data_IF_044986335979
#
_entry.id   IF_044986335979
#
_cell.length_a   1.000
_cell.length_b   1.000
_cell.length_c   1.000
_cell.angle_alpha   90.00
_cell.angle_beta   90.00
_cell.angle_gamma   90.00
#
_symmetry.space_group_name_H-M   'P 1'
#
loop_
_entity.id
_entity.type
_entity.pdbx_description
1 polymer ?
#
# COMPACT_ATOMS: atom_id res chain seq x y z
N UNK A 1 14.79 -21.96 0.57
CA UNK A 1 15.53 -20.83 0.03
C UNK A 1 14.82 -19.37 1.07
N UNK A 2 15.75 -19.01 2.53
CA UNK A 2 15.16 -17.54 2.93
C UNK A 2 15.83 -16.67 1.96
N UNK A 3 14.83 -15.91 1.78
CA UNK A 3 15.00 -14.58 0.91
C UNK A 3 16.24 -13.91 1.55
N UNK A 4 17.05 -13.49 1.17
CA UNK A 4 18.00 -12.39 2.30
C UNK A 4 17.15 -11.16 2.58
N UNK A 5 16.95 -10.53 3.63
CA UNK A 5 16.32 -9.22 3.90
C UNK A 5 17.55 -8.78 4.60
N UNK A 6 17.58 -7.34 3.87
CA UNK A 6 18.36 -6.19 4.07
C UNK A 6 18.09 -4.97 4.04
N UNK A 7 18.12 -3.77 5.42
CA UNK A 7 17.96 -3.01 5.39
C UNK A 7 19.08 -2.25 4.71
N UNK A 8 18.98 -0.98 3.69
CA UNK A 8 19.22 -0.77 2.93
C UNK A 8 19.18 0.82 4.00
N UNK A 9 18.64 1.51 4.14
CA UNK A 9 18.36 2.93 4.30
C UNK A 9 17.11 3.08 5.81
N UNK A 10 17.07 4.36 6.50
CA UNK A 10 16.13 4.10 7.59
C UNK A 10 14.87 3.49 7.37
N UNK A 11 14.03 3.69 6.07
CA UNK A 11 12.67 3.38 5.98
C UNK A 11 12.53 2.11 4.98
N UNK A 12 13.29 2.01 3.98
CA UNK A 12 13.40 1.17 2.97
C UNK A 12 14.05 0.03 3.19
N UNK A 13 13.26 -0.90 2.62
CA UNK A 13 14.41 -2.53 2.88
C UNK A 13 14.47 -3.48 1.70
N UNK A 14 15.18 -4.27 1.43
CA UNK A 14 14.58 -5.38 0.24
C UNK A 14 14.53 -6.95 1.23
N UNK A 15 13.42 -7.78 0.20
CA UNK A 15 13.10 -8.60 0.59
C UNK A 15 13.45 -9.68 -0.81
N UNK A 16 14.71 -10.31 -1.03
CA UNK A 16 15.05 -10.92 -2.38
C UNK A 16 15.61 -9.92 -3.03
N UNK A 17 14.70 -10.05 -4.49
CA UNK A 17 15.34 -9.04 -5.71
C UNK A 17 14.43 -7.73 -5.41
N UNK A 18 13.48 -7.35 -4.71
CA UNK A 18 12.83 -6.14 -4.46
C UNK A 18 13.08 -5.86 -4.01
N UNK A 19 12.50 -3.87 -4.22
CA UNK A 19 12.86 -3.11 -2.92
C UNK A 19 11.59 -2.38 -2.49
N UNK A 20 11.55 -2.43 -1.30
CA UNK A 20 10.39 -2.10 -0.64
C UNK A 20 10.42 -0.89 -0.26
N UNK A 21 9.11 0.21 -0.31
CA UNK A 21 9.02 1.37 0.16
C UNK A 21 7.38 1.22 0.93
N UNK A 22 7.67 1.31 2.38
CA UNK A 22 6.69 1.93 3.55
C UNK A 22 6.12 2.91 3.49
N UNK A 23 4.99 3.10 3.10
CA UNK A 23 4.35 4.79 3.06
C UNK A 23 3.69 4.85 4.24
N UNK A 24 3.01 4.57 4.96
CA UNK A 24 2.51 5.02 6.14
C UNK A 24 2.08 3.25 6.88
N UNK A 25 2.12 3.38 8.21
CA UNK A 25 1.85 2.34 9.30
C UNK A 25 -0.01 2.69 9.75
N UNK A 26 -0.23 3.21 9.05
CA UNK A 26 -1.95 3.07 9.27
C UNK A 26 -2.78 2.17 8.20
N UNK A 27 -3.75 2.25 8.92
CA UNK A 27 -4.90 1.26 7.85
C UNK A 27 -6.25 1.34 8.07
N UNK A 28 -6.82 0.90 7.34
CA UNK A 28 -8.35 0.87 7.17
C UNK A 28 -8.93 -0.59 7.36
N UNK A 29 -8.33 -1.32 7.85
CA UNK A 29 -8.66 -2.97 8.06
C UNK A 29 -7.51 -3.31 9.12
N UNK A 30 -7.50 -4.31 9.37
CA UNK A 30 -6.33 -5.25 9.90
C UNK A 30 -5.40 -5.46 8.95
N UNK A 31 -4.18 -5.21 9.42
CA UNK A 31 -2.93 -5.14 8.63
C UNK A 31 -2.49 -6.72 7.83
N UNK A 32 -1.91 -6.31 6.98
CA UNK A 32 -1.80 -7.81 5.91
C UNK A 32 -0.71 -8.62 6.92
N UNK A 33 0.32 -7.81 7.25
CA UNK A 33 0.87 -9.26 8.12
C UNK A 33 0.35 -10.01 9.33
N UNK A 34 -1.14 -9.04 10.14
CA UNK A 34 -1.70 -9.64 11.13
C UNK A 34 -2.47 -10.32 11.15
N UNK A 35 -2.92 -10.40 9.40
CA UNK A 35 -3.62 -11.59 8.60
C UNK A 35 -2.69 -12.69 8.81
N UNK A 36 -1.81 -12.78 8.93
CA UNK A 36 -0.41 -14.42 8.78
C UNK A 36 -0.66 -15.09 10.39
N UNK A 37 -1.75 -14.89 11.11
CA UNK A 37 -1.50 -15.29 12.28
C UNK A 37 -0.90 -14.81 13.49
N UNK A 38 -0.84 -15.12 14.73
CA UNK A 38 0.30 -14.64 15.51
C UNK A 38 1.65 -15.35 15.77
N UNK A 39 1.73 -16.65 15.26
CA UNK A 39 3.11 -17.13 14.97
C UNK A 39 4.07 -16.03 13.50
N UNK A 40 3.43 -15.12 12.82
CA UNK A 40 4.11 -14.96 11.39
C UNK A 40 5.05 -13.73 11.75
N UNK A 41 6.16 -14.15 11.87
CA UNK A 41 7.44 -13.09 12.33
C UNK A 41 8.61 -12.56 10.99
N UNK A 42 8.93 -11.60 11.04
CA UNK A 42 9.67 -10.90 10.21
C UNK A 42 11.04 -10.58 10.46
N UNK A 43 12.00 -10.19 9.37
CA UNK A 43 13.55 -10.40 9.69
C UNK A 43 13.58 -9.43 10.38
N UNK A 44 14.49 -9.34 11.47
CA UNK A 44 14.68 -8.02 12.16
C UNK A 44 14.81 -7.04 11.56
N UNK A 45 15.29 -6.25 9.78
CA UNK A 45 15.49 -5.80 9.49
C UNK A 45 14.52 -4.68 9.35
N UNK A 46 13.61 -5.70 8.56
CA UNK A 46 12.43 -4.91 8.01
C UNK A 46 11.58 -4.68 9.37
N UNK A 47 11.63 -5.09 10.15
CA UNK A 47 10.81 -4.68 11.96
C UNK A 47 11.21 -3.48 12.34
N UNK A 48 12.90 -3.43 11.85
CA UNK A 48 13.66 -2.04 12.34
C UNK A 48 12.75 -0.79 11.28
N UNK A 49 12.42 -1.41 9.80
CA UNK A 49 12.45 -0.35 8.96
C UNK A 49 11.08 -0.31 9.04
N UNK A 50 9.88 -0.60 9.22
CA UNK A 50 8.60 -0.96 9.65
C UNK A 50 8.49 0.30 11.11
N UNK A 51 9.21 0.70 12.21
CA UNK A 51 9.01 0.64 13.35
C UNK A 51 9.53 1.78 13.10
N UNK A 52 10.67 2.28 12.11
CA UNK A 52 10.98 4.02 11.59
C UNK A 52 9.89 4.83 11.12
N UNK A 53 9.15 4.11 10.38
CA UNK A 53 8.02 4.49 9.36
C UNK A 53 6.68 4.41 10.85
N UNK A 54 6.49 4.16 11.48
CA UNK A 54 5.34 4.33 12.70
C UNK A 54 5.78 5.48 13.82
N UNK A 55 7.20 5.09 14.11
CA UNK A 55 7.57 6.48 15.42
C UNK A 55 7.67 7.52 14.50
N UNK A 56 7.65 7.49 13.36
CA UNK A 56 8.06 9.32 12.83
C UNK A 56 6.43 9.27 12.41
N UNK A 57 5.51 8.81 11.55
CA UNK A 57 3.99 9.22 11.53
C UNK A 57 3.05 9.18 13.04
N UNK A 58 3.56 8.37 13.80
CA UNK A 58 2.65 8.75 15.18
C UNK A 58 3.42 9.90 15.74
N UNK A 59 4.58 10.48 15.67
CA UNK A 59 5.57 11.38 16.69
C UNK A 59 5.38 10.66 17.84
N UNK A 60 5.63 9.34 18.08
CA UNK A 60 6.31 8.30 19.20
C UNK A 60 7.19 7.28 18.87
N UNK A 61 8.05 7.97 19.58
CA UNK A 61 9.58 6.38 20.16
C UNK A 61 8.76 5.31 20.58
N UNK A 62 8.66 4.06 19.54
CA UNK A 62 8.37 2.87 20.17
C UNK A 62 9.55 1.96 19.95
N UNK A 63 9.85 1.73 21.48
CA UNK A 63 11.48 0.72 21.58
C UNK A 63 10.48 -0.02 21.75
N UNK A 64 11.18 -1.01 20.91
CA UNK A 64 10.39 -3.06 21.26
C UNK A 64 11.86 -3.25 22.27
N UNK A 65 10.77 -4.18 23.10
CA UNK A 65 11.47 -4.61 24.34
C UNK A 65 11.80 -5.53 23.83
N UNK A 66 12.88 -6.46 24.74
CA UNK A 66 13.64 -7.51 24.69
C UNK A 66 13.34 -8.54 24.12
N UNK A 67 12.10 -9.26 24.57
CA UNK A 67 11.11 -10.08 24.27
C UNK A 67 10.00 -10.16 23.50
N UNK A 68 9.89 -8.79 22.47
CA UNK A 68 9.63 -8.53 21.70
C UNK A 68 10.46 -8.89 20.05
N UNK A 69 11.78 -8.85 20.40
CA UNK A 69 12.56 -8.85 19.55
C UNK A 69 12.12 -10.41 18.27
N UNK A 70 11.40 -10.50 17.76
CA UNK A 70 10.71 -11.18 16.24
C UNK A 70 9.54 -10.69 15.95
N UNK A 71 8.43 -10.04 16.58
CA UNK A 71 7.40 -9.81 16.17
C UNK A 71 7.51 -8.10 15.73
N UNK A 72 6.24 -7.88 15.19
CA UNK A 72 5.75 -6.58 14.82
C UNK A 72 5.40 -6.15 16.16
N UNK A 73 4.91 -4.85 17.14
CA UNK A 73 4.54 -4.85 18.26
C UNK A 73 3.18 -4.27 18.01
N UNK A 74 2.37 -5.14 19.00
CA UNK A 74 1.13 -4.77 18.50
C UNK A 74 0.27 -3.64 18.23
N UNK A 75 -0.11 -4.00 17.31
CA UNK A 75 -1.16 -2.80 16.03
C UNK A 75 -2.24 -2.72 16.96
N UNK A 76 -2.01 -1.16 17.71
CA UNK A 76 -2.80 -0.40 18.54
C UNK A 76 -4.42 0.05 17.25
N UNK A 77 -5.75 -1.04 18.07
CA UNK A 77 -6.88 -0.29 17.23
C UNK A 77 -7.13 1.07 16.75
N UNK A 78 -6.39 2.08 17.82
CA UNK A 78 -6.89 3.43 17.13
C UNK A 78 -5.85 3.74 16.17
N UNK A 79 -4.83 3.54 15.51
CA UNK A 79 -4.83 3.11 14.37
C UNK A 79 -4.88 2.94 13.19
N UNK A 80 -6.47 1.72 13.21
CA UNK A 80 -7.18 1.58 12.51
C UNK A 80 -8.19 2.78 12.32
N UNK A 81 -8.13 3.74 12.85
CA UNK A 81 -9.52 4.39 12.68
C UNK A 81 -9.09 6.13 12.30
N UNK A 82 -7.85 6.11 12.44
CA UNK A 82 -7.46 7.67 11.97
C UNK A 82 -7.26 7.83 10.58
N UNK A 83 -8.25 8.61 10.14
CA UNK A 83 -8.56 9.48 9.57
C UNK A 83 -6.51 10.00 9.25
N UNK A 84 -5.69 9.85 7.89
CA UNK A 84 -4.80 10.92 7.98
C UNK A 84 -5.32 12.57 8.13
N UNK A 85 -6.07 12.64 7.86
CA UNK A 85 -6.74 13.84 7.84
C UNK A 85 -8.03 13.63 8.30
N UNK A 86 -7.92 14.82 9.74
CA UNK A 86 -9.27 15.09 10.64
C UNK A 86 -9.84 15.75 10.24
N UNK A 87 -11.18 15.88 10.60
CA UNK A 87 -11.86 16.67 9.82
C UNK A 87 -11.71 18.17 10.15
N UNK A 88 -11.29 18.66 11.54
CA UNK A 88 -10.40 19.68 11.91
C UNK A 88 -9.63 20.66 10.68
N UNK A 89 -8.80 19.49 9.72
CA UNK A 89 -7.92 20.71 9.33
C UNK A 89 -8.84 20.52 7.55
N UNK A 90 -9.59 20.44 7.62
CA UNK A 90 -10.51 20.61 6.46
C UNK A 90 -11.51 22.13 6.64
N UNK A 91 -11.81 22.67 7.63
CA UNK A 91 -11.79 23.97 7.81
C UNK A 91 -10.86 25.20 7.98
N UNK A 92 -9.49 25.26 8.18
CA UNK A 92 -8.18 25.78 8.66
C UNK A 92 -7.80 26.43 7.75
N UNK A 93 -7.79 26.38 6.00
CA UNK A 93 -6.98 26.59 5.19
C UNK A 93 -8.08 27.51 4.22
N UNK A 94 -7.65 28.81 4.76
CA UNK A 94 -7.90 30.09 3.77
C UNK A 94 -6.47 29.51 2.65
N UNK A 95 -6.25 29.25 1.53
CA UNK A 95 -4.80 29.50 1.06
C UNK A 95 -4.68 30.42 1.25
N UNK A 96 -3.72 31.10 2.10
CA UNK A 96 -3.16 32.21 2.11
C UNK A 96 -1.37 32.01 1.68
N UNK A 97 -1.46 32.65 0.15
CA UNK A 97 -0.56 33.26 -0.13
C UNK A 97 1.02 32.63 -0.44
N UNK A 98 1.34 31.01 -0.60
CA UNK A 98 2.37 30.48 -1.29
C UNK A 98 2.12 30.16 -2.73
N UNK A 99 2.38 31.54 -3.43
CA UNK A 99 2.41 31.25 -5.12
C UNK A 99 3.28 30.81 -5.69
N UNK A 100 3.43 29.51 -5.29
CA UNK A 100 4.43 28.33 -5.65
C UNK A 100 4.72 27.98 -7.12
N UNK A 101 4.92 29.24 -8.17
CA UNK A 101 5.12 28.89 -9.79
C UNK A 101 4.69 27.65 -10.56
N UNK A 102 3.36 27.05 -9.89
CA UNK A 102 2.65 26.12 -10.98
C UNK A 102 3.43 24.16 -10.82
N UNK A 103 4.07 24.49 -9.76
CA UNK A 103 5.29 23.20 -9.52
C UNK A 103 4.24 22.82 -8.24
N UNK A 104 3.47 21.20 -8.46
CA UNK A 104 2.68 20.64 -7.39
C UNK A 104 3.26 20.51 -6.38
N UNK A 105 2.04 21.36 -5.63
CA UNK A 105 2.29 21.55 -4.07
C UNK A 105 1.69 19.98 -3.42
N UNK A 106 2.90 18.92 -3.01
CA UNK A 106 3.11 17.88 -2.53
C UNK A 106 2.53 18.21 -0.98
N UNK A 107 1.11 17.44 -0.65
CA UNK A 107 1.59 17.46 0.81
C UNK A 107 2.32 16.65 1.69
N UNK A 108 3.50 17.11 2.17
CA UNK A 108 4.89 16.67 2.62
C UNK A 108 4.60 16.61 3.88
N UNK A 109 3.25 16.95 4.84
CA UNK A 109 3.44 17.52 6.09
C UNK A 109 3.28 15.89 6.77
N UNK A 110 2.76 15.03 6.59
CA UNK A 110 3.08 13.33 7.00
C UNK A 110 4.28 13.03 6.88
N UNK A 111 4.67 12.33 8.02
CA UNK A 111 6.26 11.88 8.15
C UNK A 111 5.90 10.34 7.71
N UNK A 112 7.02 9.50 7.64
CA UNK A 112 7.69 10.46 6.54
C UNK A 112 7.83 11.22 5.46
N UNK A 113 7.99 12.03 5.43
CA UNK A 113 7.93 12.64 4.12
C UNK A 113 7.92 12.02 2.79
N UNK A 114 7.49 12.23 1.66
CA UNK A 114 7.16 11.87 0.53
C UNK A 114 8.59 12.07 0.07
N UNK A 115 9.24 12.82 0.09
CA UNK A 115 10.82 13.75 -0.33
C UNK A 115 11.38 12.60 0.52
N UNK A 116 11.67 12.28 1.69
CA UNK A 116 12.76 11.60 1.99
C UNK A 116 12.37 10.09 1.87
N UNK A 117 11.20 9.39 1.51
CA UNK A 117 11.13 7.96 0.60
C UNK A 117 11.26 8.12 -0.85
N UNK A 118 10.90 8.98 -1.25
CA UNK A 118 11.51 9.09 -2.53
C UNK A 118 13.32 9.09 -3.03
N UNK A 119 14.21 10.04 -2.47
CA UNK A 119 15.07 10.34 -2.15
C UNK A 119 15.88 9.39 -1.79
N UNK A 120 15.02 8.31 -0.60
CA UNK A 120 15.77 7.34 0.18
C UNK A 120 15.83 5.86 -1.26
N UNK A 121 14.56 5.93 -1.70
CA UNK A 121 14.79 4.60 -3.06
C UNK A 121 15.38 5.65 -4.23
N UNK A 122 15.80 6.62 -4.33
CA UNK A 122 16.56 6.75 -5.57
C UNK A 122 17.77 6.39 -4.88
N UNK A 123 18.00 6.70 -4.40
CA UNK A 123 20.09 6.28 -3.71
C UNK A 123 19.60 5.47 -3.59
N UNK A 124 19.03 4.06 -3.21
CA UNK A 124 18.94 2.55 -3.32
C UNK A 124 18.97 2.42 -4.56
N UNK A 125 18.85 2.80 -5.43
CA UNK A 125 18.09 2.48 -7.14
C UNK A 125 19.84 2.90 -8.12
N UNK A 126 20.50 4.03 -7.29
CA UNK A 126 22.11 4.08 -8.04
C UNK A 126 22.78 3.54 -7.38
N UNK A 127 22.74 3.39 -6.28
CA UNK A 127 23.94 2.26 -5.24
C UNK A 127 24.05 0.61 -5.64
N UNK A 128 22.68 0.22 -5.97
CA UNK A 128 22.36 -0.94 -6.50
C UNK A 128 22.25 -0.99 -7.60
N UNK A 129 23.35 -0.14 -8.69
CA UNK A 129 23.96 -0.89 -10.23
C UNK A 129 24.94 -1.50 -10.00
N UNK A 130 25.53 -1.65 -8.65
CA UNK A 130 26.94 -2.25 -8.88
C UNK A 130 26.88 -3.71 -8.43
N UNK A 131 25.76 -4.49 -7.80
CA UNK A 131 25.59 -4.79 -6.59
C UNK A 131 25.23 -6.23 -7.60
N UNK A 132 25.93 -7.51 -7.18
CA UNK A 132 26.03 -8.52 -7.64
C UNK A 132 24.42 -9.20 -7.90
N UNK A 133 23.57 -8.87 -7.51
CA UNK A 133 21.92 -8.76 -6.94
C UNK A 133 21.49 -7.65 -7.44
N UNK A 134 20.84 -7.46 -8.76
CA UNK A 134 20.32 -6.09 -9.17
C UNK A 134 18.55 -6.59 -8.31
N UNK A 135 17.98 -5.09 -8.24
CA UNK A 135 16.42 -5.00 -8.12
C UNK A 135 15.85 -5.38 -9.24
N UNK A 136 14.88 -5.93 -9.25
CA UNK A 136 14.24 -6.33 -10.40
C UNK A 136 12.79 -5.95 -10.23
N UNK A 137 12.21 -5.62 -9.34
CA UNK A 137 11.40 -4.35 -9.17
C UNK A 137 10.88 -3.70 -7.90
N UNK A 138 10.09 -2.67 -7.47
CA UNK A 138 9.51 -1.61 -6.63
C UNK A 138 8.99 -2.04 -6.63
N UNK A 139 8.55 -2.13 -4.79
CA UNK A 139 7.50 -2.58 -4.50
C UNK A 139 6.87 -1.51 -3.18
N UNK A 140 5.67 -0.98 -3.80
CA UNK A 140 5.43 0.13 -2.69
C UNK A 140 4.19 -0.40 -1.66
N UNK A 141 4.66 -1.22 -0.55
CA UNK A 141 3.65 -1.64 0.58
C UNK A 141 4.06 -0.69 2.37
N UNK A 142 4.04 -1.87 3.09
CA UNK A 142 4.02 -1.12 4.32
C UNK A 142 3.45 -1.87 5.33
N UNK A 143 3.63 -1.68 6.47
CA UNK A 143 2.71 -2.40 7.27
C UNK A 143 0.88 -2.11 7.34
N UNK A 144 0.84 -0.61 7.16
CA UNK A 144 -0.40 -0.16 6.64
C UNK A 144 -1.02 -0.16 5.53
N UNK A 145 -1.92 0.53 4.75
CA UNK A 145 -2.67 0.63 4.26
C UNK A 145 -1.89 1.94 2.72
N UNK A 146 -1.35 1.59 2.18
CA UNK A 146 -0.57 2.61 0.97
C UNK A 146 -0.94 3.37 0.70
N UNK A 147 -2.64 3.41 -0.11
CA UNK A 147 -3.52 4.07 -0.44
C UNK A 147 -4.03 5.19 0.18
N UNK A 148 -3.85 5.04 1.31
CA UNK A 148 -4.31 6.06 2.31
C UNK A 148 -3.50 7.44 1.83
N UNK A 149 -2.41 7.37 1.50
CA UNK A 149 -1.39 8.36 1.11
C UNK A 149 -0.95 8.29 -0.15
N UNK A 150 -2.46 8.47 -1.06
CA UNK A 150 -2.45 8.62 -2.50
C UNK A 150 -1.69 9.50 -3.06
N UNK A 151 -1.52 10.86 -2.70
CA UNK A 151 -0.44 11.90 -3.28
C UNK A 151 1.30 11.34 -3.24
N UNK A 152 1.56 10.61 -1.77
CA UNK A 152 2.97 10.12 -1.80
C UNK A 152 3.21 9.19 -2.92
N UNK A 153 2.39 7.86 -2.93
CA UNK A 153 2.33 6.65 -3.79
C UNK A 153 2.77 7.47 -4.82
N UNK A 154 2.01 8.07 -5.54
CA UNK A 154 2.13 8.59 -6.86
C UNK A 154 3.27 9.33 -7.27
N UNK A 155 3.17 10.52 -6.50
CA UNK A 155 4.61 11.31 -6.32
C UNK A 155 6.30 10.65 -6.24
N UNK A 156 5.92 9.78 -5.39
CA UNK A 156 7.33 8.58 -5.33
C UNK A 156 7.19 7.76 -6.45
N UNK A 157 6.34 7.14 -7.06
CA UNK A 157 6.37 6.40 -7.97
C UNK A 157 6.90 7.36 -9.36
N UNK A 158 6.56 8.40 -9.87
CA UNK A 158 6.66 9.54 -11.03
C UNK A 158 8.30 9.82 -10.65
N UNK A 159 8.60 10.16 -9.49
CA UNK A 159 9.85 10.34 -9.56
C UNK A 159 11.27 9.44 -9.62
N UNK A 160 10.54 8.10 -9.24
CA UNK A 160 11.36 6.56 -9.77
C UNK A 160 11.17 6.59 -11.04
N UNK A 161 10.04 6.57 -11.91
CA UNK A 161 10.71 6.99 -13.28
C UNK A 161 11.23 7.57 -13.71
N UNK A 162 10.97 8.47 -13.63
CA UNK A 162 11.59 9.85 -14.05
C UNK A 162 13.21 9.77 -14.00
N UNK A 163 13.95 9.01 -12.58
CA UNK A 163 15.05 8.81 -12.66
C UNK A 163 15.45 8.16 -13.44
N UNK A 164 14.70 6.78 -13.27
CA UNK A 164 14.82 5.47 -14.06
C UNK A 164 15.22 6.43 -15.87
N UNK A 165 14.69 6.82 -16.27
CA UNK A 165 14.38 7.52 -17.61
C UNK A 165 15.97 8.69 -17.57
N UNK A 166 16.27 9.24 -16.92
CA UNK A 166 16.94 10.25 -16.79
C UNK A 166 18.41 9.78 -16.71
N UNK A 167 18.92 8.30 -16.39
CA UNK A 167 19.67 7.56 -16.26
C UNK A 167 19.80 6.61 -17.33
N UNK A 168 18.95 6.63 -17.94
CA UNK A 168 18.66 5.26 -19.09
C UNK A 168 18.67 3.94 -18.87
N UNK A 169 18.18 3.93 -17.44
CA UNK A 169 18.40 2.33 -16.79
C UNK A 169 16.93 1.77 -17.47
N UNK A 170 16.75 0.94 -18.01
CA UNK A 170 15.33 0.04 -17.58
C UNK A 170 14.95 -0.14 -16.70
N UNK A 171 13.76 0.56 -17.28
CA UNK A 171 12.33 0.37 -16.04
C UNK A 171 11.81 -0.62 -15.38
N UNK A 172 11.96 -0.56 -14.06
CA UNK A 172 11.87 -1.47 -12.94
C UNK A 172 10.22 -1.23 -13.04
N UNK A 173 9.64 -2.56 -12.96
CA UNK A 173 7.85 -2.54 -12.57
C UNK A 173 7.89 -2.16 -10.99
N UNK A 174 6.42 -1.14 -11.16
CA UNK A 174 6.37 -0.78 -9.60
C UNK A 174 5.01 -1.33 -9.52
N UNK A 175 5.30 -2.35 -8.42
CA UNK A 175 4.07 -3.02 -7.77
C UNK A 175 3.28 -2.69 -6.26
N UNK A 176 2.12 -1.77 -6.18
CA UNK A 176 0.98 -1.40 -5.18
C UNK A 176 1.06 -3.36 -4.48
N UNK A 177 1.15 -2.79 -3.32
CA UNK A 177 0.76 -4.16 -2.32
C UNK A 177 -0.49 -3.46 -1.50
N UNK A 178 -1.84 -3.61 -1.28
CA UNK A 178 -2.81 -3.23 -1.01
C UNK A 178 -4.01 -4.19 -0.72
N UNK A 179 -4.99 -3.52 0.55
CA UNK A 179 -6.03 -4.16 0.81
C UNK A 179 -6.80 -4.40 -0.40
N UNK A 180 -7.08 -3.76 -1.04
CA UNK A 180 -8.06 -2.84 -1.92
C UNK A 180 -9.01 -2.21 -1.87
N UNK A 181 -8.97 -1.65 -0.70
CA UNK A 181 -10.64 -0.74 0.05
C UNK A 181 -10.09 0.65 -0.26
N UNK A 182 -9.49 0.88 -1.45
CA UNK A 182 -8.85 2.17 -1.69
C UNK A 182 -10.71 3.12 -2.04
N UNK A 183 -11.33 2.62 -2.44
CA UNK A 183 -12.75 3.15 -2.09
C UNK A 183 -13.82 3.18 -0.98
N UNK A 184 -13.02 2.62 -0.07
CA UNK A 184 -13.92 3.32 1.24
C UNK A 184 -13.15 4.21 1.81
N UNK A 185 -12.01 5.02 1.32
CA UNK A 185 -11.22 5.78 1.82
C UNK A 185 -11.95 7.12 1.06
N UNK A 186 -12.03 8.50 2.16
CA UNK A 186 -12.33 9.88 1.54
C UNK A 186 -11.66 10.54 0.76
N UNK A 187 -12.27 11.06 -0.36
CA UNK A 187 -11.06 11.42 -1.33
C UNK A 187 -10.13 10.40 -1.90
N UNK A 188 -10.67 8.97 -1.93
CA UNK A 188 -9.75 7.97 -2.22
C UNK A 188 -8.39 8.41 -1.54
N UNK A 189 -7.89 8.29 -0.95
CA UNK A 189 -6.91 8.63 -0.18
C UNK A 189 -5.81 10.08 -0.40
N UNK A 190 -6.64 10.70 -1.56
CA UNK A 190 -5.87 12.00 -1.62
C UNK A 190 -5.81 13.22 -0.71
N UNK A 191 -4.77 13.48 -0.77
CA UNK A 191 -4.56 15.06 0.51
C UNK A 191 -6.08 15.85 0.20
N UNK A 192 -6.85 16.43 0.90
CA UNK A 192 -7.45 17.78 1.09
C UNK A 192 -6.67 18.82 0.75
N UNK A 193 -5.63 18.91 0.59
CA UNK A 193 -4.67 19.97 0.33
C UNK A 193 -3.96 20.12 -0.65
N UNK A 194 -4.47 18.83 -1.73
CA UNK A 194 -4.06 19.13 -2.90
C UNK A 194 -4.47 20.25 -3.81
N UNK A 195 -4.00 20.86 -3.97
CA UNK A 195 -4.71 22.11 -4.75
C UNK A 195 -4.94 21.83 -6.47
N UNK A 196 -4.54 20.49 -7.23
CA UNK A 196 -4.68 20.44 -8.42
C UNK A 196 -6.16 19.49 -8.32
N UNK A 197 -6.74 19.10 -7.37
CA UNK A 197 -7.50 17.80 -7.33
C UNK A 197 -8.71 18.86 -6.63
N UNK A 198 -8.36 20.24 -5.36
CA UNK A 198 -9.39 20.48 -4.58
C UNK A 198 -10.46 20.94 -5.24
N UNK A 199 -12.05 20.46 -5.18
CA UNK A 199 -13.19 20.67 -5.32
C UNK A 199 -13.46 20.18 -6.86
N UNK A 200 -12.31 19.07 -7.18
CA UNK A 200 -12.60 18.54 -8.24
C UNK A 200 -13.60 16.97 -7.41
N UNK A 201 -14.73 16.68 -8.40
CA UNK A 201 -15.38 15.14 -8.29
C UNK A 201 -14.43 14.19 -8.79
N UNK A 202 -13.90 13.35 -7.67
CA UNK A 202 -12.82 12.64 -8.62
C UNK A 202 -13.65 11.24 -8.44
N UNK A 203 -13.45 10.60 -9.67
CA UNK A 203 -14.04 9.62 -10.02
C UNK A 203 -13.36 7.99 -9.70
N UNK A 204 -13.89 6.95 -9.48
CA UNK A 204 -12.96 5.76 -9.00
C UNK A 204 -12.43 5.36 -10.22
N UNK A 205 -12.24 5.25 -11.56
CA UNK A 205 -11.96 4.86 -12.41
C UNK A 205 -10.40 5.88 -13.09
N UNK A 206 -10.25 7.15 -12.55
CA UNK A 206 -9.21 7.92 -12.31
C UNK A 206 -8.49 7.47 -11.18
N UNK A 207 -8.87 7.02 -10.25
CA UNK A 207 -7.60 6.69 -9.40
C UNK A 207 -6.67 5.73 -10.09
N UNK A 208 -7.60 4.76 -10.73
CA UNK A 208 -6.60 3.65 -10.91
C UNK A 208 -6.11 4.31 -12.46
N UNK A 209 -6.43 4.90 -13.28
CA UNK A 209 -5.29 5.65 -14.23
C UNK A 209 -4.32 6.75 -13.58
N UNK A 210 -4.58 7.34 -12.88
CA UNK A 210 -3.70 8.23 -12.29
C UNK A 210 -2.39 6.98 -11.73
N UNK A 211 -2.73 6.19 -10.96
CA UNK A 211 -1.19 5.10 -10.64
C UNK A 211 -0.67 4.51 -11.50
N UNK A 212 -1.78 4.42 -12.90
CA UNK A 212 -1.10 3.86 -14.35
C UNK A 212 0.05 4.97 -14.56
N UNK A 213 -0.69 5.97 -14.77
CA UNK A 213 0.57 7.37 -15.14
C UNK A 213 1.38 7.85 -14.34
N UNK A 214 1.69 7.23 -13.26
CA UNK A 214 2.71 7.28 -11.86
C UNK A 214 3.58 6.25 -12.62
N UNK A 215 3.11 5.29 -12.88
CA UNK A 215 3.95 4.18 -13.79
C UNK A 215 4.03 2.75 -12.49
N UNK A 216 2.75 2.88 -12.15
CA UNK A 216 2.33 1.47 -11.07
C UNK A 216 1.05 0.67 -11.95
N UNK A 217 2.14 -0.11 -12.48
CA UNK A 217 1.34 -1.33 -13.47
C UNK A 217 1.33 -2.36 -12.85
N UNK A 218 1.30 -2.91 -11.70
CA UNK A 218 1.36 -4.28 -10.82
C UNK A 218 0.21 -3.74 -9.74
N UNK A 219 -0.24 -4.47 -9.27
CA UNK A 219 -1.10 -4.72 -8.08
C UNK A 219 -1.42 -5.68 -7.28
N UNK A 220 -0.87 -6.13 -6.53
CA UNK A 220 -1.24 -7.23 -5.54
C UNK A 220 -1.92 -6.67 -4.29
N UNK A 221 -3.24 -7.41 -4.81
CA UNK A 221 -5.02 -7.04 -3.54
C UNK A 221 -4.52 -8.65 -2.83
N UNK A 222 -4.97 -7.94 -1.54
CA UNK A 222 -5.67 -8.89 -0.33
C UNK A 222 -6.98 -9.41 -0.67
N UNK A 223 -7.44 -10.52 -1.01
CA UNK A 223 -9.37 -10.87 -1.26
C UNK A 223 -9.37 -11.63 0.31
N UNK A 224 -8.29 -12.62 0.16
CA UNK A 224 -8.47 -13.64 1.30
C UNK A 224 -9.32 -14.18 1.88
N UNK A 225 -10.62 -14.23 1.29
CA UNK A 225 -11.56 -15.19 1.06
C UNK A 225 -12.89 -14.64 0.23
N UNK A 226 -13.56 -15.69 -0.23
CA UNK A 226 -14.85 -15.33 -1.37
C UNK A 226 -15.75 -15.34 -0.60
N UNK A 227 -16.42 -15.14 0.57
CA UNK A 227 -17.45 -14.82 1.13
C UNK A 227 -17.03 -13.27 1.92
N UNK A 228 -18.21 -12.92 2.06
CA UNK A 228 -18.37 -11.96 1.69
C UNK A 228 -18.74 -11.50 4.02
N UNK A 229 -19.04 -12.02 4.67
CA UNK A 229 -19.17 -11.86 6.25
C UNK A 229 -17.85 -12.25 6.57
N UNK A 230 -17.37 -13.72 6.16
CA UNK A 230 -16.30 -14.35 6.46
C UNK A 230 -15.24 -12.90 6.57
N UNK A 231 -14.81 -12.26 5.31
CA UNK A 231 -14.18 -11.31 4.80
C UNK A 231 -14.18 -10.11 5.99
N UNK A 232 -15.66 -9.75 6.25
CA UNK A 232 -15.70 -8.58 7.59
C UNK A 232 -14.89 -9.36 8.55
N UNK A 233 -15.30 -10.19 9.29
CA UNK A 233 -14.53 -10.88 10.47
C UNK A 233 -12.90 -10.73 10.08
N UNK A 234 -12.67 -11.29 8.94
CA UNK A 234 -10.88 -11.46 8.67
C UNK A 234 -10.28 -10.23 8.60
N UNK A 235 -11.27 -9.17 8.33
CA UNK A 235 -10.37 -7.81 7.79
C UNK A 235 -10.75 -6.78 8.54
N UNK A 236 -11.72 -6.89 9.24
CA UNK A 236 -12.35 -6.02 10.67
C UNK A 236 -12.41 -4.00 9.44
N UNK A 237 -13.19 -4.32 8.65
CA UNK A 237 -12.35 -3.01 7.14
C UNK A 237 -13.40 -1.95 7.96
N UNK A 238 -12.68 -0.81 7.81
CA UNK A 238 -12.98 0.10 8.52
C UNK A 238 -13.55 1.43 7.70
N UNK A 239 -14.86 1.70 8.00
CA UNK A 239 -15.25 3.25 7.12
C UNK A 239 -14.98 4.27 7.88
N UNK A 240 -14.66 5.04 6.63
CA UNK A 240 -14.74 6.55 7.50
C UNK A 240 -15.38 7.51 6.99
N UNK A 241 -16.32 7.24 6.28
CA UNK A 241 -17.62 7.73 5.97
C UNK A 241 -18.75 8.04 7.11
N UNK A 242 -19.20 8.70 7.07
CA UNK A 242 -20.13 8.95 8.72
C UNK A 242 -21.14 8.16 8.95
N UNK A 243 -21.01 7.02 8.00
CA UNK A 243 -22.21 5.45 8.14
C UNK A 243 -21.18 4.62 8.20
N UNK A 244 -21.40 3.59 9.21
CA UNK A 244 -20.81 1.85 9.36
C UNK A 244 -21.25 1.38 8.00
N UNK A 245 -19.83 1.02 7.26
CA UNK A 245 -19.76 0.32 6.06
C UNK A 245 -20.95 -1.02 5.90
N UNK A 246 -21.72 -1.67 5.45
CA UNK A 246 -22.97 -1.94 5.25
C UNK A 246 -21.80 -3.61 5.38
N UNK A 247 -22.41 -4.97 6.05
CA UNK A 247 -21.71 -5.93 6.10
C UNK A 247 -21.68 -6.49 4.70
N UNK A 248 -20.45 -6.72 4.22
CA UNK A 248 -20.24 -7.44 3.06
C UNK A 248 -19.71 -6.42 1.79
N UNK A 249 -20.22 -5.19 2.17
CA UNK A 249 -19.95 -3.84 1.31
C UNK A 249 -18.70 -3.53 0.98
N UNK A 250 -17.82 -4.04 2.11
CA UNK A 250 -15.98 -3.71 1.69
C UNK A 250 -15.69 -4.83 1.00
N UNK A 251 -15.55 -6.01 0.63
CA UNK A 251 -15.90 -7.39 0.06
C UNK A 251 -16.12 -6.98 -1.41
N UNK A 252 -17.13 -6.60 -1.78
CA UNK A 252 -17.64 -6.17 -2.98
C UNK A 252 -17.03 -4.92 -3.36
N UNK A 253 -16.68 -3.78 -2.49
CA UNK A 253 -15.83 -2.66 -3.37
C UNK A 253 -14.03 -3.32 -3.79
N UNK A 254 -13.53 -4.13 -2.97
CA UNK A 254 -12.25 -4.59 -3.27
C UNK A 254 -12.87 -5.53 -4.66
N UNK A 255 -13.58 -6.82 -5.04
CA UNK A 255 -14.01 -6.94 -6.04
C UNK A 255 -14.04 -6.05 -7.16
N UNK A 256 -14.72 -5.18 -7.07
CA UNK A 256 -14.74 -3.93 -8.01
C UNK A 256 -13.72 -3.43 -8.12
N UNK A 257 -12.70 -3.17 -7.43
CA UNK A 257 -10.84 -2.74 -7.38
C UNK A 257 -10.48 -3.67 -7.97
N UNK A 258 -10.41 -4.91 -8.07
CA UNK A 258 -9.73 -5.84 -8.86
C UNK A 258 -10.07 -5.88 -10.26
N UNK A 259 -11.45 -5.88 -10.73
CA UNK A 259 -12.04 -5.69 -11.83
C UNK A 259 -11.54 -4.93 -12.63
N UNK A 260 -11.89 -3.09 -12.01
CA UNK A 260 -11.37 -1.98 -12.45
C UNK A 260 -9.89 -1.94 -12.83
N UNK A 261 -8.98 -2.16 -12.05
CA UNK A 261 -7.94 -2.57 -12.19
C UNK A 261 -7.23 -3.46 -13.27
N UNK A 262 -8.04 -4.59 -13.39
CA UNK A 262 -7.83 -5.11 -14.73
C UNK A 262 -8.23 -4.60 -16.23
N UNK A 263 -9.31 -4.22 -16.01
CA UNK A 263 -10.16 -3.18 -17.14
C UNK A 263 -9.37 -2.28 -17.55
N UNK A 264 -8.38 -1.34 -16.76
CA UNK A 264 -7.15 -0.44 -17.12
C UNK A 264 -5.86 -1.13 -17.79
N UNK A 265 -6.14 -2.22 -17.34
CA UNK A 265 -4.55 -2.91 -18.33
C UNK A 265 -3.45 -3.26 -16.91
N UNK A 266 -3.76 -2.85 -15.40
CA UNK A 266 -3.20 -3.31 -14.45
C UNK A 266 -2.57 -4.80 -15.24
N UNK A 267 -0.90 -5.29 -14.03
CA UNK A 267 -1.38 -6.52 -13.97
C UNK A 267 -1.65 -6.72 -12.29
N UNK A 268 -2.49 -7.36 -12.21
CA UNK A 268 -3.45 -8.00 -10.80
C UNK A 268 -2.58 -9.25 -10.44
N UNK A 269 -2.28 -9.53 -8.96
CA UNK A 269 -2.31 -11.07 -8.05
C UNK A 269 -3.40 -10.13 -7.24
N UNK A 270 -4.15 -11.36 -7.25
CA UNK A 270 -4.72 -11.83 -5.85
C UNK A 270 -3.95 -12.72 -4.94
N UNK A 271 -4.02 -12.53 -3.82
CA UNK A 271 -3.53 -12.91 -2.47
C UNK A 271 -4.62 -13.44 -1.55
N UNK A 272 -4.17 -14.39 -1.26
CA UNK A 272 -5.57 -15.02 -0.30
C UNK A 272 -4.21 -15.65 1.04
N UNK A 273 -5.10 -16.01 2.28
CA UNK A 273 -4.19 -16.42 3.44
C UNK A 273 -4.64 -18.20 3.45
N UNK A 274 -3.91 -18.98 4.13
CA UNK A 274 -4.30 -20.76 3.78
C UNK A 274 -4.10 -20.78 5.51
N UNK A 275 -5.81 -20.30 5.69
CA UNK A 275 -6.52 -20.56 6.83
C UNK A 275 -7.39 -22.02 6.42
N UNK A 276 -7.13 -22.88 7.45
CA UNK A 276 -8.19 -24.11 7.42
C UNK A 276 -9.94 -23.48 7.26
N UNK A 277 -10.04 -22.80 7.71
CA UNK A 277 -11.75 -22.16 7.31
C UNK A 277 -11.77 -21.03 6.12
N UNK A 278 -10.93 -20.88 5.62
CA UNK A 278 -10.93 -20.18 4.14
C UNK A 278 -11.35 -21.17 2.99
N UNK A 279 -12.26 -21.12 2.51
CA UNK A 279 -12.76 -22.16 1.00
C UNK A 279 -11.89 -21.76 0.25
N UNK A 280 -10.61 -22.05 -0.16
CA UNK A 280 -9.76 -22.15 -1.30
C UNK A 280 -10.44 -22.37 -2.32
N UNK A 281 -11.40 -22.94 -2.78
CA UNK A 281 -11.67 -23.52 -3.84
C UNK A 281 -12.53 -21.86 -4.20
N UNK A 282 -13.38 -21.47 -3.65
CA UNK A 282 -14.46 -20.83 -3.83
C UNK A 282 -13.54 -19.49 -4.00
N UNK A 283 -12.26 -19.17 -3.59
CA UNK A 283 -11.17 -17.92 -3.40
C UNK A 283 -10.92 -17.97 -4.95
N UNK A 284 -10.52 -19.35 -4.94
CA UNK A 284 -9.88 -19.45 -6.85
C UNK A 284 -11.10 -19.06 -7.76
N UNK A 285 -11.93 -19.64 -7.48
CA UNK A 285 -13.32 -19.71 -8.65
C UNK A 285 -13.65 -17.62 -8.66
N UNK A 286 -13.59 -16.90 -7.92
CA UNK A 286 -13.70 -15.89 -7.62
C UNK A 286 -12.35 -14.83 -8.59
N UNK A 287 -11.42 -15.66 -8.22
CA UNK A 287 -10.05 -14.99 -8.57
C UNK A 287 -10.09 -15.41 -10.09
N UNK A 288 -10.85 -15.98 -10.66
CA UNK A 288 -10.43 -16.51 -11.99
C UNK A 288 -11.77 -15.81 -12.42
N UNK A 289 -12.81 -15.78 -11.95
CA UNK A 289 -14.00 -14.69 -12.54
C UNK A 289 -13.55 -13.36 -12.92
N UNK A 290 -13.29 -12.18 -11.69
CA UNK A 290 -12.84 -11.30 -11.42
C UNK A 290 -11.48 -11.14 -12.36
N UNK A 291 -10.39 -11.71 -12.84
CA UNK A 291 -9.18 -11.38 -13.48
C UNK A 291 -9.48 -11.88 -15.55
N UNK A 292 -10.48 -12.34 -15.36
CA UNK A 292 -11.10 -13.09 -16.43
C UNK A 292 -11.38 -12.00 -17.65
N UNK A 293 -11.49 -11.01 -17.11
CA UNK A 293 -11.99 -9.38 -17.86
C UNK A 293 -10.67 -9.29 -18.56
N UNK A 294 -9.58 -9.29 -18.04
CA UNK A 294 -8.36 -8.57 -18.59
C UNK A 294 -7.96 -10.00 -19.69
N UNK A 295 -7.75 -9.57 -20.88
CA UNK A 295 -7.26 -10.40 -21.98
C UNK A 295 -5.88 -10.82 -22.04
N UNK A 296 -5.05 -10.50 -21.02
CA UNK A 296 -3.86 -10.90 -20.93
C UNK A 296 -3.54 -11.93 -19.64
N UNK A 297 -4.76 -12.18 -18.74
CA UNK A 297 -4.12 -12.65 -17.73
C UNK A 297 -5.11 -14.04 -17.71
N UNK A 298 -4.67 -14.99 -18.64
CA UNK A 298 -4.80 -16.31 -18.74
C UNK A 298 -4.19 -16.90 -17.50
N UNK A 299 -3.75 -16.93 -16.93
CA UNK A 299 -2.81 -17.68 -15.79
C UNK A 299 -3.65 -16.93 -14.36
N UNK A 300 -5.05 -17.49 -13.87
CA UNK A 300 -5.34 -16.63 -12.68
C UNK A 300 -4.87 -18.12 -11.69
N UNK A 301 -3.86 -17.90 -11.11
CA UNK A 301 -3.58 -18.30 -9.64
C UNK A 301 -3.54 -17.46 -8.49
N UNK A 302 -4.69 -17.57 -7.50
CA UNK A 302 -4.61 -16.88 -5.82
C UNK A 302 -3.45 -17.43 -5.33
N UNK A 303 -1.98 -15.89 -5.05
CA UNK A 303 -0.99 -16.39 -4.31
C UNK A 303 -1.55 -16.59 -3.07
N UNK A 304 -1.10 -17.86 -2.43
CA UNK A 304 -1.57 -18.42 -1.31
C UNK A 304 -0.61 -17.78 0.06
N UNK A 305 -0.42 -17.52 0.86
CA UNK A 305 0.09 -16.80 1.94
C UNK A 305 -0.55 -17.65 3.25
N UNK A 306 1.27 -18.10 3.61
CA UNK A 306 0.89 -19.19 4.88
C UNK A 306 -0.03 -18.70 5.99
N UNK A 307 -0.60 -19.21 7.11
CA UNK A 307 -0.77 -18.65 8.11
C UNK A 307 0.27 -19.52 8.98
N UNK A 308 0.37 -18.95 10.35
CA UNK A 308 1.01 -18.89 11.29
C UNK A 308 0.29 -19.50 12.56
N UNK A 309 -0.14 -20.44 13.11
CA UNK A 309 -0.35 -20.27 14.35
C UNK A 309 0.52 -20.76 15.98
#
# INVERSE_FOLDING_TARGET
>A
MNAAATVLQKHTYTLGRSLYIPLTCRCNSIPLPLTRGPGFMLPKSIIDALISVRNEECGVEFVPSPEERGGLPDYSKNWLVNTLYPDDMINDHSPENETYNGKYVLDDRINPSIKSLAHEAVTLLSSNSHNEQPVDQIVIAGEGEPTLRMDALLSISHQIQSHQKSNNTPPLPIRLITNGLVYTIPNFGYSPSNINRYGMQIHRHSVLRDMLEAGISRVSVALNTANRHEYDVLMEPCSFTSGSLMPGMAHDMICEFILEACKVGMEVEITGIDRRDVDKSEVDRLARMLLSVAERNKRSNVRWRGYFE
#
